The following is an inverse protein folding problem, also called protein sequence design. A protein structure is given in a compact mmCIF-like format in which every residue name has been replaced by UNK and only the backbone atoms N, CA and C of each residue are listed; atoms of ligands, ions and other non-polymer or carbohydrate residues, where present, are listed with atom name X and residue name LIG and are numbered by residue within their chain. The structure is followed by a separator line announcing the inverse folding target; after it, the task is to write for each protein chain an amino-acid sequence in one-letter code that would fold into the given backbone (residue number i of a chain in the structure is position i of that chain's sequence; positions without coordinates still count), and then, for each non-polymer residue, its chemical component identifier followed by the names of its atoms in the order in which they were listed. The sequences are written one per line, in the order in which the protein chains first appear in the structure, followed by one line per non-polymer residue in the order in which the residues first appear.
data_IF_398981675135
#
_entry.id   IF_398981675135
#
_cell.length_a   1.000
_cell.length_b   1.000
_cell.length_c   1.000
_cell.angle_alpha   90.00
_cell.angle_beta   90.00
_cell.angle_gamma   90.00
#
_symmetry.space_group_name_H-M   'P 1'
#
loop_
_entity.id
_entity.type
_entity.pdbx_description
1 polymer ?
#
# COMPACT_ATOMS: atom_id res chain seq x y z
N UNK A 1 -4.39 0.45 -20.30
CA UNK A 1 -4.41 1.72 -19.49
C UNK A 1 -4.27 1.20 -17.81
N UNK A 2 -2.53 1.58 -17.52
CA UNK A 2 -2.67 1.22 -16.10
C UNK A 2 -3.31 1.93 -14.95
N UNK A 3 -3.97 1.79 -14.53
CA UNK A 3 -4.40 2.64 -13.53
C UNK A 3 -3.35 3.21 -12.41
N UNK A 4 -3.44 4.20 -11.66
CA UNK A 4 -2.66 4.66 -10.87
C UNK A 4 -3.41 5.04 -9.73
N UNK A 5 -2.57 4.74 -8.62
CA UNK A 5 -3.77 5.19 -7.14
C UNK A 5 -2.41 6.52 -6.25
N UNK A 6 -3.36 7.72 -5.67
CA UNK A 6 -2.72 8.75 -4.88
C UNK A 6 -2.29 7.68 -3.68
N UNK A 7 -1.91 8.57 -3.34
CA UNK A 7 -1.17 8.02 -1.72
C UNK A 7 -2.97 7.80 -0.59
N UNK A 8 -3.52 9.23 -0.72
CA UNK A 8 -4.76 9.01 -0.02
C UNK A 8 -5.56 7.55 -0.82
N UNK A 9 -5.91 7.43 -2.06
CA UNK A 9 -6.71 6.53 -2.76
C UNK A 9 -6.00 5.19 -2.11
N UNK A 10 -4.38 4.94 -2.29
CA UNK A 10 -3.52 3.63 -1.87
C UNK A 10 -4.03 3.88 -0.36
N UNK A 11 -4.21 4.90 0.87
CA UNK A 11 -4.35 4.50 2.06
C UNK A 11 -5.80 3.60 2.28
N UNK A 12 -6.40 4.37 1.41
CA UNK A 12 -7.99 3.94 1.53
C UNK A 12 -8.20 2.55 1.28
N UNK A 13 -7.23 1.91 -0.01
CA UNK A 13 -7.40 0.43 -0.57
C UNK A 13 -7.34 -0.29 0.88
N UNK A 14 -5.89 0.22 1.49
CA UNK A 14 -5.45 -0.61 2.33
C UNK A 14 -6.56 -0.62 3.86
N UNK A 15 -7.02 0.69 4.10
CA UNK A 15 -7.89 0.92 5.17
C UNK A 15 -6.76 1.53 6.21
N UNK A 16 -5.64 2.26 5.79
CA UNK A 16 -4.74 2.78 6.82
C UNK A 16 -4.57 4.14 6.30
N UNK A 17 -3.74 5.08 6.95
CA UNK A 17 -4.04 6.43 6.72
C UNK A 17 -2.58 6.69 6.17
N UNK A 18 -2.87 8.68 5.49
CA UNK A 18 -1.83 8.60 4.53
C UNK A 18 -0.63 8.45 5.52
N UNK A 19 -0.51 9.18 6.97
CA UNK A 19 0.36 9.20 7.76
C UNK A 19 1.14 7.61 7.65
N UNK A 20 0.03 6.55 8.19
CA UNK A 20 1.00 5.25 7.97
C UNK A 20 1.37 5.20 7.15
N UNK A 21 0.83 5.18 5.39
CA UNK A 21 1.64 4.76 4.20
C UNK A 21 3.49 5.36 4.73
N UNK A 22 2.99 6.55 4.67
CA UNK A 22 4.52 7.26 4.78
C UNK A 22 5.62 6.95 5.79
N UNK A 23 5.27 6.11 6.98
CA UNK A 23 5.82 6.18 7.95
C UNK A 23 5.86 4.61 7.62
N UNK A 24 5.49 4.00 7.33
CA UNK A 24 6.08 2.36 6.76
C UNK A 24 6.77 2.25 5.45
N UNK A 25 6.69 3.57 4.64
CA UNK A 25 7.98 3.77 3.94
C UNK A 25 9.08 3.69 4.05
N UNK A 26 9.15 4.79 5.06
CA UNK A 26 10.32 5.43 5.64
C UNK A 26 10.73 4.32 6.50
N UNK A 27 10.29 3.43 7.21
CA UNK A 27 10.95 2.39 8.15
C UNK A 27 11.17 1.40 7.02
N UNK A 28 11.13 1.07 5.55
CA UNK A 28 11.57 0.14 4.79
C UNK A 28 10.82 -1.26 5.02
N UNK A 29 9.60 -1.13 6.04
CA UNK A 29 8.19 -2.22 5.81
C UNK A 29 7.55 -1.95 4.63
N UNK A 30 7.41 -1.15 3.50
CA UNK A 30 6.77 -1.61 2.60
C UNK A 30 7.71 -1.05 1.62
N UNK A 31 7.23 -1.23 0.05
CA UNK A 31 8.44 -0.94 -0.84
C UNK A 31 8.31 0.50 -1.39
N UNK A 32 9.15 1.60 -1.45
CA UNK A 32 8.95 2.84 -1.68
C UNK A 32 7.94 3.02 -2.78
N UNK A 33 7.41 4.11 -2.96
CA UNK A 33 6.17 4.29 -4.03
C UNK A 33 7.16 4.89 -5.30
N UNK A 34 6.52 5.06 -6.19
CA UNK A 34 6.78 5.73 -7.54
C UNK A 34 6.41 6.96 -7.44
N UNK A 35 7.33 8.20 -8.05
CA UNK A 35 7.12 9.13 -8.49
C UNK A 35 6.58 9.76 -9.77
N UNK A 36 5.70 10.59 -9.81
CA UNK A 36 5.54 10.88 -10.69
C UNK A 36 6.20 11.94 -11.84
N UNK A 37 5.97 13.03 -12.85
CA UNK A 37 6.74 13.81 -13.09
C UNK A 37 6.29 15.08 -12.31
N UNK A 38 5.85 14.81 -11.51
CA UNK A 38 5.23 15.78 -10.30
C UNK A 38 6.32 15.77 -8.77
N UNK A 39 6.78 14.49 -9.17
CA UNK A 39 7.29 14.39 -7.46
C UNK A 39 6.37 13.57 -7.21
N UNK A 40 5.13 13.14 -6.94
CA UNK A 40 4.56 12.99 -6.27
C UNK A 40 4.28 11.10 -6.10
N UNK A 41 4.16 10.60 -4.56
CA UNK A 41 3.49 9.23 -4.35
C UNK A 41 2.58 9.03 -5.42
N UNK A 42 2.91 8.16 -6.10
CA UNK A 42 1.77 7.38 -7.29
C UNK A 42 1.86 5.88 -6.65
N UNK A 43 0.78 5.05 -7.06
CA UNK A 43 0.87 3.83 -6.82
C UNK A 43 0.08 2.99 -8.22
N UNK A 44 0.76 1.91 -8.48
CA UNK A 44 -0.08 0.98 -9.76
C UNK A 44 -1.11 0.33 -9.11
N UNK A 45 -1.64 -0.56 -10.18
CA UNK A 45 -2.87 -1.44 -9.13
C UNK A 45 -2.08 -2.44 -8.67
N UNK A 46 -0.69 -2.84 -8.75
CA UNK A 46 0.23 -3.92 -8.91
C UNK A 46 0.80 -3.83 -7.26
N UNK A 47 1.00 -2.48 -7.25
CA UNK A 47 1.26 -2.09 -6.13
C UNK A 47 0.81 -1.97 -4.94
N UNK A 48 -0.29 -1.83 -5.10
CA UNK A 48 -1.77 -1.88 -4.54
C UNK A 48 -1.65 -3.32 -3.83
N UNK A 49 -1.76 -4.27 -4.98
CA UNK A 49 -1.73 -5.58 -4.46
C UNK A 49 -1.02 -6.12 -3.44
N UNK A 50 0.21 -6.13 -4.12
CA UNK A 50 1.22 -6.27 -3.37
C UNK A 50 0.92 -5.95 -2.19
N UNK A 51 0.87 -4.55 -1.66
CA UNK A 51 0.82 -3.77 -0.27
C UNK A 51 -0.21 -4.72 0.29
N UNK A 52 -1.18 -4.73 0.23
CA UNK A 52 -2.78 -5.60 0.24
C UNK A 52 -1.52 -7.02 0.90
N UNK A 53 -1.01 -7.88 0.18
CA UNK A 53 -0.68 -9.30 0.45
C UNK A 53 0.52 -8.93 1.45
N UNK A 54 1.18 -7.48 1.57
CA UNK A 54 2.70 -7.64 2.95
C UNK A 54 1.38 -7.26 4.37
N UNK A 55 0.00 -6.51 4.27
CA UNK A 55 -0.32 -5.68 5.37
C UNK A 55 -1.45 -6.75 5.69
N UNK A 56 -2.10 -7.55 4.77
CA UNK A 56 -3.08 -8.84 5.47
C UNK A 56 -2.60 -10.45 5.54
N UNK A 57 -2.79 -10.46 6.70
CA UNK A 57 -2.67 -12.20 6.75
C UNK A 57 -3.44 -12.90 5.75
N UNK A 58 -2.85 -14.38 5.13
CA UNK A 58 -3.60 -14.95 4.45
C UNK A 58 -4.42 -15.68 4.90
N UNK A 59 -5.74 -15.91 4.47
CA UNK A 59 -7.12 -16.39 5.07
C UNK A 59 -7.05 -17.23 6.15
N UNK A 60 -6.13 -17.91 5.76
CA UNK A 60 -6.03 -19.49 6.45
C UNK A 60 -4.99 -19.11 8.08
N UNK A 61 -4.42 -18.19 8.61
CA UNK A 61 -3.80 -18.02 9.20
C UNK A 61 -4.92 -16.99 10.18
N UNK A 62 -5.57 -16.11 9.35
CA UNK A 62 -6.66 -15.38 9.92
C UNK A 62 -8.03 -16.41 10.85
N UNK A 63 -8.10 -17.49 10.41
CA UNK A 63 -9.21 -18.34 10.99
C UNK A 63 -8.51 -19.01 12.37
N UNK A 64 -7.17 -19.40 11.94
CA UNK A 64 -6.53 -20.11 13.27
C UNK A 64 -7.12 -19.25 14.10
N UNK A 65 -7.36 -18.12 14.44
CA UNK A 65 -7.81 -17.45 15.77
C UNK A 65 -8.39 -17.41 15.84
N UNK A 66 -9.59 -18.28 16.14
CA UNK A 66 -10.15 -18.32 16.49
C UNK A 66 -10.89 -18.59 16.84
#
# INVERSE_FOLDING_TARGET
MERVFTVSETARELGRSERWLRQAEARGKIPKARRDLNGWRVYTEEDVDHLKELLVPPLDKVQSRK
#
